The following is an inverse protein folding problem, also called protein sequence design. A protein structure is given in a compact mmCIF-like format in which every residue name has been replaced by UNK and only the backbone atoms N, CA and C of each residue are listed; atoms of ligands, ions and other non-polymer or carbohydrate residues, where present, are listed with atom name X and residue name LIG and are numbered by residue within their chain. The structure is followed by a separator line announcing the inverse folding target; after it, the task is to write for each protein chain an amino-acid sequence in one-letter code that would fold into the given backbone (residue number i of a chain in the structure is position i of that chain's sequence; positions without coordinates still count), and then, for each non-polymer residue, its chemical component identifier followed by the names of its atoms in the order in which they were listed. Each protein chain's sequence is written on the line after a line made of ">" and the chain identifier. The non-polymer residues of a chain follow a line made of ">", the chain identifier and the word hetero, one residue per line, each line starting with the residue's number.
data_IF_790370951923
#
_entry.id   IF_790370951923
#
_cell.length_a   1.000
_cell.length_b   1.000
_cell.length_c   1.000
_cell.angle_alpha   90.00
_cell.angle_beta   90.00
_cell.angle_gamma   90.00
#
_symmetry.space_group_name_H-M   'P 1'
#
loop_
_entity.id
_entity.type
_entity.pdbx_description
1 polymer ?
#
# COMPACT_ATOMS: atom_id res chain seq x y z
N UNK A 1 17.55 -5.81 -3.30
CA UNK A 1 18.05 -3.99 -2.27
C UNK A 1 16.45 -3.26 -3.26
N UNK A 2 16.37 -3.68 -4.55
CA UNK A 2 15.29 -2.76 -5.15
C UNK A 2 13.70 -2.81 -4.32
N UNK A 3 13.26 -3.57 -3.94
CA UNK A 3 12.16 -4.08 -3.46
C UNK A 3 12.06 -3.83 -1.87
N UNK A 4 13.46 -4.00 -1.17
CA UNK A 4 13.53 -3.68 0.31
C UNK A 4 13.32 -1.73 -0.19
N UNK A 5 13.80 -1.02 -1.07
CA UNK A 5 13.69 0.54 -1.02
C UNK A 5 12.02 0.36 -1.84
N UNK A 6 11.36 -0.36 -2.45
CA UNK A 6 9.99 -0.04 -2.29
C UNK A 6 8.83 -0.43 -1.20
N UNK A 7 9.62 -1.09 -0.30
CA UNK A 7 8.82 -1.39 0.86
C UNK A 7 9.43 -0.15 2.09
N UNK A 8 10.20 0.24 2.04
CA UNK A 8 10.40 1.35 2.44
C UNK A 8 9.43 2.82 2.45
N UNK A 9 9.82 2.68 1.17
CA UNK A 9 8.86 4.27 0.39
C UNK A 9 7.72 3.81 0.99
N UNK A 10 6.49 2.39 0.64
CA UNK A 10 5.41 2.01 0.83
C UNK A 10 5.24 2.39 2.30
N UNK A 11 6.43 1.88 3.38
CA UNK A 11 5.92 2.29 5.02
C UNK A 11 5.78 3.35 5.26
N UNK A 12 6.58 4.41 4.45
CA UNK A 12 7.13 5.72 4.49
C UNK A 12 5.60 6.88 4.35
N UNK A 13 5.20 6.32 3.14
CA UNK A 13 3.70 6.66 2.33
C UNK A 13 2.50 6.42 3.34
N UNK A 14 2.58 4.92 3.43
CA UNK A 14 1.50 4.39 4.34
C UNK A 14 0.98 5.19 5.73
N UNK A 15 1.99 4.90 6.13
CA UNK A 15 1.80 5.42 7.59
C UNK A 15 2.01 6.88 7.80
N UNK A 16 2.45 7.83 6.35
CA UNK A 16 1.84 9.41 6.30
C UNK A 16 0.64 9.33 5.86
N UNK A 17 0.29 8.89 5.11
CA UNK A 17 -1.79 9.08 4.87
C UNK A 17 -2.38 8.76 6.00
N UNK A 18 -2.33 7.65 6.43
CA UNK A 18 -2.83 7.21 7.88
C UNK A 18 -2.65 8.03 8.79
N UNK A 19 -1.54 8.79 8.85
CA UNK A 19 -1.79 9.91 10.05
C UNK A 19 -2.24 10.96 9.67
N UNK A 20 -2.23 11.35 8.66
CA UNK A 20 -2.81 12.74 7.78
C UNK A 20 -4.21 12.25 8.00
N UNK A 21 -5.31 11.17 8.04
CA UNK A 21 -6.53 11.06 8.53
C UNK A 21 -6.88 10.90 9.99
N UNK A 22 -5.61 10.65 10.79
CA UNK A 22 -5.94 10.39 11.82
C UNK A 22 -5.98 11.73 12.72
N UNK A 23 -4.97 12.58 11.97
CA UNK A 23 -4.69 14.29 12.53
C UNK A 23 -5.91 15.02 12.24
N UNK A 24 -6.61 14.61 11.20
CA UNK A 24 -7.62 15.64 10.62
C UNK A 24 -8.98 14.85 11.69
N UNK A 25 -9.04 13.70 11.89
CA UNK A 25 -10.05 12.77 13.18
C UNK A 25 -9.78 13.75 14.39
N UNK A 26 -8.45 13.37 15.06
CA UNK A 26 -8.49 14.04 16.48
C UNK A 26 -8.20 15.58 16.68
N UNK A 27 -8.38 16.81 15.44
CA UNK A 27 -8.68 17.73 15.52
C UNK A 27 -10.03 18.05 15.31
N UNK A 28 -11.03 17.01 15.15
CA UNK A 28 -12.30 17.80 15.09
C UNK A 28 -12.93 17.40 16.81
N UNK A 29 -11.63 16.76 17.36
CA UNK A 29 -12.21 16.15 18.93
C UNK A 29 -11.49 17.76 19.92
N UNK A 30 -9.82 17.85 19.45
CA UNK A 30 -9.65 18.88 20.13
C UNK A 30 -9.02 19.67 19.07
N UNK A 31 -8.95 21.38 19.70
CA UNK A 31 -8.67 22.71 19.21
C UNK A 31 -6.68 22.18 19.02
N UNK A 32 -6.11 21.40 18.13
CA UNK A 32 -4.57 22.02 17.98
C UNK A 32 -4.43 21.96 17.22
N UNK A 33 -3.20 22.47 16.87
CA UNK A 33 -2.50 22.59 15.62
C UNK A 33 -1.54 21.72 14.67
N UNK A 34 -2.09 21.34 13.15
CA UNK A 34 -1.81 20.12 12.89
C UNK A 34 -0.19 19.41 13.29
N UNK A 35 0.75 20.01 12.86
CA UNK A 35 2.22 19.90 12.97
C UNK A 35 2.10 19.13 14.81
N UNK A 36 1.64 19.19 15.68
CA UNK A 36 1.57 19.09 16.82
C UNK A 36 0.70 17.37 17.11
N UNK A 37 -0.79 17.58 16.52
CA UNK A 37 -1.45 16.39 16.51
C UNK A 37 -0.68 15.31 15.71
N UNK A 38 0.11 15.62 14.56
CA UNK A 38 0.89 14.99 13.84
C UNK A 38 1.71 14.29 14.48
N UNK A 39 2.63 15.14 15.74
CA UNK A 39 4.22 15.06 15.79
C UNK A 39 3.95 13.65 16.98
N UNK A 40 2.73 13.69 17.79
CA UNK A 40 2.20 13.47 18.90
C UNK A 40 1.89 11.95 18.43
N UNK A 41 0.94 11.77 17.47
CA UNK A 41 0.48 10.38 17.04
C UNK A 41 1.75 9.72 16.64
N UNK A 42 2.31 10.15 15.84
CA UNK A 42 3.85 9.54 15.60
C UNK A 42 4.71 9.27 16.61
N UNK A 43 5.04 10.16 17.67
CA UNK A 43 5.95 9.54 18.62
C UNK A 43 4.96 8.38 19.35
N UNK A 44 3.29 7.82 19.51
CA UNK A 44 3.27 6.68 19.55
C UNK A 44 3.26 5.91 19.12
N UNK A 45 2.90 5.85 17.73
CA UNK A 45 3.35 4.96 16.25
C UNK A 45 4.84 4.63 16.60
N UNK A 46 6.02 4.85 16.64
CA UNK A 46 6.81 4.67 17.35
C UNK A 46 7.54 3.83 18.15
N UNK A 47 7.28 4.53 19.42
CA UNK A 47 6.95 3.72 20.77
C UNK A 47 6.16 2.31 20.12
N UNK A 48 5.23 2.39 19.74
CA UNK A 48 4.76 0.89 19.69
C UNK A 48 5.56 -0.23 18.87
N UNK A 49 6.37 0.46 17.92
CA UNK A 49 7.16 -0.28 16.55
C UNK A 49 8.37 -0.55 17.36
N UNK A 50 8.68 0.19 18.23
CA UNK A 50 10.16 -0.02 18.80
C UNK A 50 10.23 -1.59 19.47
N UNK A 51 9.05 -1.59 20.36
CA UNK A 51 8.83 -2.71 21.15
C UNK A 51 8.64 -4.20 20.29
N UNK A 52 8.62 -3.96 19.22
CA UNK A 52 9.16 -5.11 17.97
C UNK A 52 7.56 -5.84 18.16
N UNK A 53 8.09 -6.87 17.01
CA UNK A 53 7.03 -8.12 16.40
C UNK A 53 6.12 -9.04 17.50
N UNK A 54 6.49 -9.07 18.55
CA UNK A 54 5.23 -10.17 19.25
C UNK A 54 4.06 -9.10 19.72
N UNK A 55 4.74 -7.72 20.37
CA UNK A 55 3.81 -7.07 20.95
C UNK A 55 2.98 -5.98 19.81
N UNK A 56 3.64 -5.58 18.28
CA UNK A 56 2.97 -5.42 17.44
C UNK A 56 1.20 -6.65 16.97
N UNK A 57 2.25 -7.75 17.19
CA UNK A 57 1.14 -8.68 16.77
C UNK A 57 -0.02 -8.80 17.60
N UNK A 58 0.36 -8.89 19.39
CA UNK A 58 -0.59 -8.76 19.99
C UNK A 58 -1.61 -7.71 20.07
N UNK A 59 -1.02 -6.49 19.64
CA UNK A 59 -1.66 -5.22 19.57
C UNK A 59 -2.83 -5.16 18.32
N UNK A 60 -2.43 -5.70 17.44
CA UNK A 60 -2.88 -6.07 16.43
C UNK A 60 -4.10 -6.75 16.23
N UNK A 61 -3.88 -8.20 17.33
CA UNK A 61 -5.07 -8.98 17.63
C UNK A 61 -6.22 -8.31 18.23
N UNK A 62 -5.66 -7.74 19.63
CA UNK A 62 -6.49 -6.57 20.46
C UNK A 62 -7.49 -5.63 19.90
N UNK A 63 -6.77 -4.94 18.78
CA UNK A 63 -7.44 -3.81 17.90
C UNK A 63 -8.26 -4.13 16.82
N UNK A 64 -7.86 -5.44 16.61
CA UNK A 64 -9.38 -6.30 15.52
C UNK A 64 -10.40 -6.11 15.78
N UNK A 65 -10.35 -7.08 17.28
CA UNK A 65 -11.71 -7.06 18.00
C UNK A 65 -12.30 -5.52 18.47
N UNK A 66 -11.35 -4.62 18.72
CA UNK A 66 -11.87 -3.04 19.61
C UNK A 66 -12.40 -2.83 17.88
N UNK A 67 -11.42 -2.49 17.40
CA UNK A 67 -11.98 -1.90 16.02
C UNK A 67 -13.05 -2.34 15.21
N UNK A 68 -13.12 -3.94 15.20
CA UNK A 68 -14.37 -4.30 14.60
C UNK A 68 -15.60 -4.16 15.23
N UNK A 69 -15.73 -3.90 16.48
CA UNK A 69 -16.89 -3.30 17.38
C UNK A 69 -16.79 -1.98 17.25
N UNK A 70 -16.42 -0.93 17.45
CA UNK A 70 -16.25 0.35 17.32
C UNK A 70 -17.17 0.58 15.62
N UNK A 71 -16.07 0.07 14.64
CA UNK A 71 -16.73 0.60 13.12
C UNK A 71 -18.38 -0.32 13.11
N UNK A 72 -18.87 -1.67 14.28
CA UNK A 72 -19.97 -2.01 13.87
C UNK A 72 -20.82 -0.82 14.63
N UNK A 73 -20.48 -0.64 15.52
CA UNK A 73 -21.33 0.46 16.40
C UNK A 73 -21.69 1.66 15.21
N UNK A 74 -20.30 2.50 14.60
CA UNK A 74 -20.43 3.42 13.44
C UNK A 74 -21.31 3.16 12.30
N UNK A 75 -20.97 1.29 11.65
CA UNK A 75 -22.46 0.92 10.99
C UNK A 75 -23.52 1.39 11.37
N UNK A 76 -24.54 0.79 13.18
CA UNK A 76 -25.45 0.94 12.90
C UNK A 76 -25.89 2.46 13.23
N UNK A 77 -25.07 3.24 13.44
CA UNK A 77 -25.22 4.95 13.53
C UNK A 77 -25.39 5.27 11.90
N UNK A 78 -24.44 5.12 11.34
CA UNK A 78 -24.41 5.08 9.71
C UNK A 78 -25.96 4.94 8.91
N UNK A 79 -26.40 3.68 9.45
CA UNK A 79 -28.10 3.19 8.41
C UNK A 79 -28.88 3.70 9.38
N UNK A 80 -28.91 4.53 10.52
CA UNK A 80 -30.30 5.32 11.02
C UNK A 80 -30.01 6.82 9.84
N UNK A 81 -29.61 7.20 9.11
CA UNK A 81 -29.48 8.48 8.67
C UNK A 81 -29.09 8.73 7.18
N UNK A 82 -28.77 7.42 6.44
CA UNK A 82 -28.85 6.89 5.14
C UNK A 82 -29.75 7.21 4.72
N UNK A 83 -29.67 8.02 3.36
CA UNK A 83 -30.77 7.42 2.39
C UNK A 83 -30.35 6.38 1.36
N UNK A 84 -31.14 5.42 1.26
CA UNK A 84 -31.26 4.36 0.47
C UNK A 84 -31.79 4.49 -0.86
N UNK A 85 -32.01 6.26 -1.10
CA UNK A 85 -32.92 6.04 -2.51
C UNK A 85 -31.63 6.76 -3.45
N UNK A 86 -30.19 7.29 -2.92
CA UNK A 86 -29.40 7.90 -3.46
C UNK A 86 -29.04 6.97 -5.16
N UNK A 87 -29.35 7.61 -5.74
CA UNK A 87 -29.40 7.28 -7.96
C UNK A 87 -27.47 7.44 -7.93
N UNK A 88 -27.47 7.49 -9.43
CA UNK A 88 -26.13 7.52 -9.71
C UNK A 88 -26.25 8.58 -10.24
N UNK A 89 -25.28 9.65 -9.67
CA UNK A 89 -25.23 11.32 -9.99
C UNK A 89 -24.42 11.42 -11.59
N UNK A 90 -24.98 11.35 -12.69
CA UNK A 90 -23.81 11.36 -13.72
C UNK A 90 -23.67 12.95 -13.85
N UNK A 91 -23.89 13.75 -13.51
CA UNK A 91 -23.09 15.04 -13.34
C UNK A 91 -21.85 15.10 -12.07
N UNK A 92 -21.88 13.75 -11.28
CA UNK A 92 -20.80 13.83 -10.37
C UNK A 92 -19.26 13.80 -11.45
N UNK A 93 -17.89 14.76 -10.93
CA UNK A 93 -17.00 15.15 -11.57
C UNK A 93 -15.98 13.99 -11.76
N UNK A 94 -16.01 12.69 -11.31
CA UNK A 94 -16.14 11.42 -11.58
C UNK A 94 -16.66 10.53 -12.58
N UNK A 95 -17.44 11.06 -12.53
CA UNK A 95 -18.63 10.37 -13.77
C UNK A 95 -17.86 10.01 -15.12
N UNK A 96 -17.82 8.85 -15.22
CA UNK A 96 -16.86 8.43 -16.71
C UNK A 96 -17.97 7.11 -16.98
N UNK A 97 -19.41 6.86 -16.55
CA UNK A 97 -19.62 6.37 -17.13
C UNK A 97 -20.29 4.63 -16.23
N UNK A 98 -21.07 3.77 -16.22
CA UNK A 98 -21.07 2.55 -15.69
C UNK A 98 -19.70 1.65 -15.10
N UNK A 99 -19.27 1.27 -17.09
CA UNK A 99 -18.14 0.37 -17.06
C UNK A 99 -16.97 1.22 -16.70
N UNK A 100 -16.89 2.32 -16.87
CA UNK A 100 -15.39 2.80 -16.50
C UNK A 100 -15.00 3.49 -15.13
N UNK A 101 -16.51 3.90 -14.21
CA UNK A 101 -16.27 3.70 -13.32
C UNK A 101 -16.54 2.56 -11.96
N UNK A 102 -17.04 1.59 -12.86
CA UNK A 102 -16.72 0.32 -12.16
C UNK A 102 -14.65 0.13 -12.60
N UNK A 103 -14.70 -0.11 -13.29
CA UNK A 103 -13.85 -0.71 -13.35
C UNK A 103 -12.51 0.31 -12.47
N UNK A 104 -12.53 1.51 -13.04
CA UNK A 104 -11.71 2.42 -12.04
C UNK A 104 -11.56 2.35 -10.44
N UNK A 105 -13.58 1.85 -9.79
CA UNK A 105 -12.75 1.91 -8.32
C UNK A 105 -12.21 0.21 -8.59
N UNK A 106 -12.90 -0.86 -8.89
CA UNK A 106 -12.11 -2.29 -9.13
C UNK A 106 -10.85 -1.96 -9.07
N UNK A 107 -9.65 -1.28 -9.79
CA UNK A 107 -8.53 -0.56 -9.63
C UNK A 107 -7.94 -0.06 -8.58
N UNK A 108 -8.58 0.93 -8.23
CA UNK A 108 -8.25 1.23 -6.72
C UNK A 108 -8.53 0.44 -5.82
N UNK A 109 -9.32 -0.90 -5.37
CA UNK A 109 -9.55 -1.62 -4.80
C UNK A 109 -8.68 -2.49 -4.69
N UNK A 110 -7.88 -3.04 -6.30
CA UNK A 110 -6.92 -3.97 -6.18
C UNK A 110 -5.32 -3.24 -6.19
N UNK A 111 -5.29 -1.63 -6.44
CA UNK A 111 -3.72 -1.16 -6.13
C UNK A 111 -3.88 -1.28 -4.74
N UNK A 112 -4.91 -1.26 -3.83
CA UNK A 112 -4.45 -0.72 -2.32
C UNK A 112 -4.09 -2.36 -1.71
N UNK A 113 -4.85 -3.57 -2.33
CA UNK A 113 -4.58 -4.81 -1.78
C UNK A 113 -3.17 -5.00 -2.39
N UNK A 114 -2.72 -5.23 -3.83
CA UNK A 114 -1.66 -5.30 -4.66
C UNK A 114 -0.27 -4.40 -3.74
N UNK A 115 -0.46 -3.31 -2.79
CA UNK A 115 0.66 -2.78 -2.21
C UNK A 115 0.95 -3.31 -1.05
N UNK A 116 0.08 -4.39 -0.51
CA UNK A 116 0.59 -4.87 0.63
C UNK A 116 1.52 -6.33 0.50
N UNK A 117 1.41 -6.70 -0.72
CA UNK A 117 2.28 -7.84 -1.46
C UNK A 117 3.81 -8.09 -1.15
N UNK A 118 4.81 -7.16 -1.27
CA UNK A 118 5.97 -7.07 -0.52
C UNK A 118 6.02 -7.38 0.79
N UNK A 119 4.92 -7.00 1.92
CA UNK A 119 5.06 -7.22 3.19
C UNK A 119 4.56 -8.33 3.66
N UNK A 120 3.92 -9.43 2.74
CA UNK A 120 3.41 -10.96 2.89
C UNK A 120 4.22 -11.79 3.37
N UNK A 121 5.65 -11.82 3.11
CA UNK A 121 6.71 -11.90 2.99
C UNK A 121 7.47 -12.39 5.05
N UNK A 122 7.16 -11.53 5.44
CA UNK A 122 7.38 -10.67 6.85
C UNK A 122 6.33 -11.58 7.73
N UNK A 123 5.65 -11.87 7.40
CA UNK A 123 4.64 -12.72 8.31
C UNK A 123 4.48 -14.30 8.09
N UNK A 124 4.37 -14.54 6.44
CA UNK A 124 4.49 -16.07 6.21
C UNK A 124 5.38 -16.77 6.49
N UNK A 125 7.02 -16.32 6.47
CA UNK A 125 8.05 -16.43 7.26
C UNK A 125 8.13 -17.56 8.76
N UNK A 126 7.23 -16.75 9.46
CA UNK A 126 6.61 -17.30 11.14
C UNK A 126 5.80 -18.09 11.25
N UNK A 127 5.26 -18.94 10.22
CA UNK A 127 4.12 -19.97 9.67
C UNK A 127 4.99 -21.21 9.73
N UNK A 128 4.81 -21.97 10.63
CA UNK A 128 5.53 -23.50 10.32
C UNK A 128 5.25 -24.00 8.77
N UNK A 129 6.21 -24.44 8.39
CA UNK A 129 6.37 -25.33 7.00
C UNK A 129 5.18 -25.85 6.47
N UNK A 130 4.84 -26.94 7.56
CA UNK A 130 3.43 -27.84 6.99
C UNK A 130 2.13 -27.11 6.86
N UNK A 131 2.28 -25.63 6.79
CA UNK A 131 0.92 -24.49 7.01
C UNK A 131 0.59 -24.94 5.31
N UNK A 132 -0.89 -25.20 5.55
CA UNK A 132 -1.58 -25.32 4.04
C UNK A 132 -1.11 -23.97 3.51
N UNK A 133 -0.25 -23.89 2.02
CA UNK A 133 -0.84 -22.67 1.18
C UNK A 133 -2.72 -21.94 0.97
N UNK A 134 -3.23 -23.08 0.75
CA UNK A 134 -4.55 -22.56 0.75
C UNK A 134 -4.97 -22.22 1.50
N UNK A 135 -4.99 -22.38 3.15
CA UNK A 135 -5.69 -22.32 4.31
C UNK A 135 -5.12 -20.54 4.26
N UNK A 136 -3.83 -20.45 4.73
CA UNK A 136 -3.14 -18.92 4.74
C UNK A 136 -4.15 -17.98 3.43
N UNK A 137 -4.12 -18.48 2.11
CA UNK A 137 -4.59 -17.68 0.84
C UNK A 137 -5.99 -17.30 1.33
N UNK A 138 -6.80 -18.56 2.07
CA UNK A 138 -8.32 -18.36 2.11
C UNK A 138 -8.05 -17.45 2.85
N UNK A 139 -7.76 -17.36 4.23
CA UNK A 139 -7.68 -16.65 5.64
C UNK A 139 -7.67 -14.80 5.60
N UNK A 140 -6.39 -14.77 4.52
CA UNK A 140 -6.04 -13.88 4.34
C UNK A 140 -7.08 -13.21 3.10
N UNK A 141 -7.14 -13.61 2.39
CA UNK A 141 -8.39 -13.24 1.18
C UNK A 141 -9.30 -13.15 1.71
N UNK A 142 -9.84 -14.22 2.23
CA UNK A 142 -11.51 -13.70 3.11
C UNK A 142 -11.34 -12.43 4.28
N UNK A 143 -10.46 -12.65 5.27
CA UNK A 143 -10.38 -11.31 5.82
C UNK A 143 -10.45 -10.10 5.24
N UNK A 144 -9.30 -9.99 4.23
CA UNK A 144 -9.37 -8.55 3.19
C UNK A 144 -10.47 -8.73 2.78
N UNK A 145 -11.42 -8.99 1.96
CA UNK A 145 -12.23 -9.18 1.36
C UNK A 145 -13.72 -8.25 2.13
N UNK A 146 -14.00 -9.37 3.27
CA UNK A 146 -14.80 -8.53 4.51
C UNK A 146 -14.66 -7.22 4.65
N UNK A 147 -13.47 -7.41 5.58
CA UNK A 147 -13.44 -5.56 6.33
C UNK A 147 -13.13 -4.43 4.78
N UNK A 148 -13.10 -4.87 3.89
CA UNK A 148 -12.72 -3.64 2.54
C UNK A 148 -14.10 -3.44 2.07
N UNK A 149 -14.96 -5.22 1.66
CA UNK A 149 -16.48 -4.76 1.31
C UNK A 149 -17.28 -3.73 2.52
N UNK A 150 -17.32 -4.43 3.57
CA UNK A 150 -17.87 -3.86 4.90
C UNK A 150 -17.17 -2.59 4.91
N UNK A 151 -15.84 -1.99 5.09
CA UNK A 151 -15.92 -0.19 5.53
C UNK A 151 -15.95 0.39 4.21
N UNK A 152 -16.01 -0.15 3.34
CA UNK A 152 -15.69 0.89 1.71
C UNK A 152 -17.43 0.80 1.46
N UNK A 153 -18.27 -0.20 2.15
CA UNK A 153 -19.85 -0.08 1.59
C UNK A 153 -20.23 1.30 2.34
N UNK A 154 -19.74 1.26 3.80
CA UNK A 154 -19.80 2.70 4.58
C UNK A 154 -19.28 3.86 3.99
N UNK A 155 -17.99 3.97 3.31
CA UNK A 155 -17.60 5.28 2.60
C UNK A 155 -18.76 5.07 1.73
N UNK A 156 -19.44 4.28 0.69
CA UNK A 156 -19.80 4.65 -0.01
C UNK A 156 -21.48 5.19 0.40
N UNK A 157 -22.19 4.92 1.36
CA UNK A 157 -22.97 5.68 2.05
C UNK A 157 -22.99 6.54 2.81
N UNK A 158 -21.58 6.84 3.24
CA UNK A 158 -21.09 8.38 4.19
C UNK A 158 -20.88 9.41 2.40
N UNK A 159 -20.32 8.77 1.54
CA UNK A 159 -20.53 9.57 0.60
C UNK A 159 -21.46 10.47 -0.40
N UNK A 160 -22.85 9.37 -0.18
CA UNK A 160 -24.29 10.04 -0.82
C UNK A 160 -24.88 10.73 0.47
N UNK A 161 -24.40 11.24 1.65
CA UNK A 161 -24.62 12.45 2.45
C UNK A 161 -24.12 13.63 2.62
N UNK A 162 -22.65 13.01 1.95
CA UNK A 162 -21.45 14.09 2.48
C UNK A 162 -21.67 15.49 1.75
N UNK A 163 -22.07 15.93 0.76
CA UNK A 163 -22.31 16.79 0.09
C UNK A 163 -20.69 16.96 -0.41
N UNK A 164 -20.42 18.36 -0.04
CA UNK A 164 -19.43 18.96 -0.22
C UNK A 164 -18.05 18.73 0.84
N UNK A 165 -18.31 17.94 1.64
CA UNK A 165 -17.63 17.85 3.14
C UNK A 165 -16.73 16.12 2.37
N UNK A 166 -15.34 16.55 2.64
CA UNK A 166 -14.71 15.38 2.88
C UNK A 166 -15.12 14.55 3.74
N UNK A 167 -14.41 12.93 3.59
CA UNK A 167 -14.95 11.88 3.84
C UNK A 167 -14.97 12.19 6.10
N UNK A 168 -13.53 12.16 5.97
CA UNK A 168 -13.90 12.74 7.45
C UNK A 168 -14.87 13.26 8.06
N UNK A 169 -15.09 14.48 7.43
CA UNK A 169 -15.77 15.85 8.51
C UNK A 169 -17.70 15.05 8.40
N UNK A 170 -17.65 14.33 6.92
CA UNK A 170 -18.67 14.08 6.08
C UNK A 170 -19.47 12.47 7.72
N UNK A 171 -18.52 11.71 7.80
CA UNK A 171 -18.63 10.55 8.89
C UNK A 171 -18.58 11.01 9.94
N UNK A 172 -18.05 12.37 10.43
CA UNK A 172 -18.55 13.16 12.08
C UNK A 172 -20.03 13.44 12.03
N UNK A 173 -20.35 14.54 10.79
CA UNK A 173 -21.58 15.06 10.62
C UNK A 173 -22.43 13.60 10.66
N UNK A 174 -22.33 12.15 9.96
CA UNK A 174 -23.05 11.33 9.84
C UNK A 174 -23.55 11.02 11.02
N UNK A 175 -22.68 10.85 11.98
CA UNK A 175 -22.52 10.19 13.47
C UNK A 175 -22.93 11.35 14.01
N UNK A 176 -23.09 12.57 14.07
CA UNK A 176 -23.60 13.14 14.93
C UNK A 176 -23.39 13.39 16.49
N UNK A 177 -23.88 12.86 17.45
CA UNK A 177 -23.70 13.37 19.35
C UNK A 177 -22.62 12.06 19.00
N UNK A 178 -22.92 11.60 18.00
CA UNK A 178 -21.43 10.12 18.39
C UNK A 178 -20.37 10.31 17.63
N UNK A 179 -20.42 11.92 16.90
CA UNK A 179 -18.78 11.70 16.43
C UNK A 179 -17.68 11.69 17.41
N UNK A 180 -17.91 12.06 18.28
CA UNK A 180 -16.49 11.59 19.23
C UNK A 180 -15.93 10.47 19.21
N UNK A 181 -16.35 9.46 19.30
CA UNK A 181 -16.56 7.82 19.69
C UNK A 181 -16.32 7.59 17.57
N UNK A 182 -17.08 8.27 16.67
CA UNK A 182 -15.80 7.76 15.21
C UNK A 182 -14.69 8.73 15.17
N UNK A 183 -14.61 9.69 15.62
CA UNK A 183 -13.18 10.01 15.62
C UNK A 183 -12.03 9.84 16.30
N UNK A 184 -12.26 9.31 17.04
CA UNK A 184 -11.21 8.73 18.13
C UNK A 184 -11.22 6.89 17.67
N UNK A 185 -12.16 6.02 16.87
CA UNK A 185 -12.36 4.83 16.48
C UNK A 185 -11.43 5.06 15.01
N UNK A 186 -11.32 6.34 14.39
CA UNK A 186 -11.00 6.97 13.49
C UNK A 186 -8.99 6.69 13.92
N UNK A 187 -8.92 7.26 14.61
CA UNK A 187 -7.50 7.94 15.11
C UNK A 187 -6.90 6.43 16.03
N UNK A 188 -7.30 6.14 16.66
CA UNK A 188 -7.04 4.39 17.14
C UNK A 188 -6.85 3.29 15.89
N UNK A 189 -7.53 3.06 14.94
CA UNK A 189 -6.93 2.55 13.78
C UNK A 189 -6.02 2.60 13.22
N UNK A 190 -5.35 4.01 12.73
CA UNK A 190 -4.13 4.13 12.64
C UNK A 190 -3.28 3.52 13.09
N UNK A 191 -3.00 3.67 14.78
CA UNK A 191 -1.56 3.02 15.56
C UNK A 191 -1.15 2.06 15.03
N UNK A 192 -2.07 0.61 14.94
CA UNK A 192 -1.07 -0.53 14.84
C UNK A 192 -1.06 -0.67 13.67
N UNK A 193 -1.85 -0.70 12.12
CA UNK A 193 -1.22 -0.62 11.01
C UNK A 193 0.43 0.26 10.65
N UNK A 194 -0.13 1.91 11.38
CA UNK A 194 1.56 2.45 11.30
C UNK A 194 2.77 1.70 11.89
N UNK A 195 2.27 1.61 13.24
CA UNK A 195 3.76 0.86 14.54
C UNK A 195 3.85 -0.41 13.05
N UNK A 196 3.15 -1.16 12.64
CA UNK A 196 3.73 -2.15 11.86
C UNK A 196 4.57 -2.06 10.37
N UNK A 197 4.17 -0.48 10.12
CA UNK A 197 4.27 0.06 8.85
C UNK A 197 5.77 0.17 8.96
N UNK A 198 5.96 1.03 10.17
CA UNK A 198 7.57 1.42 10.79
C UNK A 198 8.29 0.16 10.95
N UNK A 199 7.68 -0.64 11.85
CA UNK A 199 8.83 -1.59 11.92
C UNK A 199 9.09 -2.31 10.75
N UNK A 200 8.11 -2.72 9.71
CA UNK A 200 8.48 -3.58 8.61
C UNK A 200 9.80 -2.60 7.55
N UNK A 201 9.19 -1.31 7.46
CA UNK A 201 10.16 -0.42 7.45
C UNK A 201 11.93 -0.46 7.52
N UNK A 202 11.59 -0.75 8.92
CA UNK A 202 12.96 -0.41 9.37
C UNK A 202 14.02 -1.79 9.12
N UNK A 203 13.07 -3.06 9.25
CA UNK A 203 13.82 -4.11 8.76
C UNK A 203 14.04 -4.38 7.76
N UNK A 204 13.36 -3.10 6.34
CA UNK A 204 13.60 -3.61 4.90
C UNK A 204 14.95 -2.53 4.79
N UNK A 205 15.03 -1.38 5.69
CA UNK A 205 16.37 -0.69 5.92
C UNK A 205 17.87 -1.32 6.15
N UNK A 206 17.55 -2.37 6.86
CA UNK A 206 18.59 -3.57 7.39
C UNK A 206 18.99 -4.34 6.57
N UNK A 207 18.05 -4.92 5.51
CA UNK A 207 18.17 -5.35 4.66
C UNK A 207 18.96 -5.36 3.27
N UNK A 208 18.63 -3.75 3.38
CA UNK A 208 19.67 -3.07 2.49
C UNK A 208 21.57 -2.86 2.74
N UNK A 209 21.54 -3.00 4.19
CA UNK A 209 22.71 -3.11 5.08
C UNK A 209 23.37 -1.54 4.71
N UNK A 210 21.81 -0.50 5.27
CA UNK A 210 22.09 0.76 5.57
C UNK A 210 22.73 0.55 7.54
N UNK A 211 23.97 1.06 7.47
CA UNK A 211 24.56 0.85 9.22
C UNK A 211 23.67 1.13 10.27
N UNK A 212 21.95 1.21 10.45
CA UNK A 212 21.13 1.33 11.64
C UNK A 212 21.06 0.35 12.12
N UNK A 213 20.56 0.60 13.65
CA UNK A 213 20.12 -0.47 14.25
C UNK A 213 18.57 -0.12 14.01
N UNK A 214 17.99 -0.88 14.64
CA UNK A 214 16.10 -1.28 14.41
C UNK A 214 15.59 -0.25 14.91
N UNK A 215 16.27 0.64 16.14
CA UNK A 215 15.29 2.11 16.76
C UNK A 215 15.71 3.04 15.95
N UNK A 216 17.02 3.68 15.34
CA UNK A 216 17.20 4.38 14.52
C UNK A 216 16.87 4.10 13.38
N UNK A 217 16.22 2.83 12.62
CA UNK A 217 15.87 2.90 11.40
C UNK A 217 14.05 3.23 11.84
N UNK A 218 13.15 3.17 12.91
CA UNK A 218 11.89 3.18 13.13
C UNK A 218 12.10 5.14 12.63
N UNK A 219 13.21 5.24 13.64
CA UNK A 219 12.85 6.93 13.98
C UNK A 219 13.12 7.84 12.78
N UNK A 220 14.08 7.21 11.57
CA UNK A 220 14.47 7.82 10.54
C UNK A 220 12.89 7.53 9.50
N UNK A 221 12.34 6.32 9.43
CA UNK A 221 10.94 5.96 9.05
C UNK A 221 10.09 7.51 9.08
N UNK A 222 10.01 7.23 10.91
CA UNK A 222 8.76 7.82 11.53
C UNK A 222 9.39 9.96 11.16
N UNK A 223 10.30 10.21 11.09
CA UNK A 223 10.65 11.46 10.88
C UNK A 223 10.24 11.92 9.54
N UNK A 224 10.57 10.85 8.36
CA UNK A 224 10.17 10.88 6.97
C UNK A 224 8.89 11.31 6.81
N UNK A 225 8.42 10.33 7.52
CA UNK A 225 6.58 9.97 7.00
C UNK A 225 5.84 11.12 7.64
N UNK A 226 6.21 12.24 8.90
CA UNK A 226 6.31 13.10 9.63
C UNK A 226 6.18 13.86 8.32
N UNK A 227 7.63 14.31 7.97
CA UNK A 227 7.61 15.36 6.77
C UNK A 227 6.48 15.47 5.98
N UNK A 228 6.37 13.82 5.34
CA UNK A 228 4.94 13.89 4.44
C UNK A 228 3.65 14.19 5.08
N UNK A 229 3.32 13.86 5.98
CA UNK A 229 2.22 13.98 6.78
C UNK A 229 2.02 15.84 7.08
N UNK A 230 2.89 16.15 7.30
CA UNK A 230 2.94 17.59 6.87
C UNK A 230 2.71 18.10 5.92
N UNK A 231 3.46 17.70 4.72
CA UNK A 231 3.04 18.17 3.64
C UNK A 231 1.34 17.87 2.76
N UNK A 232 1.23 16.91 3.23
CA UNK A 232 -0.19 16.40 2.83
C UNK A 232 -1.04 17.15 3.75
N UNK A 233 -1.09 18.12 4.61
CA UNK A 233 -1.99 18.81 5.07
C UNK A 233 -2.86 20.11 4.00
N UNK A 234 -2.43 20.32 3.22
CA UNK A 234 -2.94 21.00 2.16
C UNK A 234 -4.18 20.76 1.47
N UNK A 235 -3.73 19.28 1.05
CA UNK A 235 -4.62 18.60 -0.19
C UNK A 235 -4.46 16.89 0.56
N UNK A 236 -4.93 16.64 1.37
CA UNK A 236 -4.68 15.43 1.78
C UNK A 236 -5.50 14.16 0.90
N UNK A 237 -6.46 14.78 0.74
CA UNK A 237 -7.37 13.48 -0.38
C UNK A 237 -6.82 13.24 -1.58
N UNK A 238 -5.97 14.21 -2.26
CA UNK A 238 -5.68 14.00 -3.69
C UNK A 238 -4.02 13.81 -3.61
N UNK A 239 -4.08 13.47 -2.29
CA UNK A 239 -2.47 13.50 -2.10
C UNK A 239 -2.12 11.56 -1.67
N UNK A 240 -3.11 11.15 -1.24
CA UNK A 240 -3.81 10.10 -1.17
C UNK A 240 -4.16 9.63 -2.56
N UNK A 241 -4.61 9.81 -3.41
CA UNK A 241 -4.96 9.32 -4.66
C UNK A 241 -3.95 9.60 -5.20
N UNK A 242 -3.08 10.46 -5.38
CA UNK A 242 -1.44 10.14 -6.13
C UNK A 242 -0.84 9.58 -5.36
N UNK A 243 -0.71 9.35 -4.00
CA UNK A 243 0.25 7.94 -3.85
C UNK A 243 -0.04 6.42 -3.98
N UNK A 244 -1.59 6.31 -3.98
CA UNK A 244 -2.12 5.36 -4.20
C UNK A 244 -2.11 4.69 -5.87
N UNK A 245 -2.40 5.74 -6.42
CA UNK A 245 -1.84 5.58 -8.31
C UNK A 245 -0.35 5.35 -8.21
N UNK A 246 0.28 5.70 -7.62
CA UNK A 246 2.15 5.18 -7.47
C UNK A 246 2.50 4.43 -7.03
N UNK A 247 1.81 3.48 -6.37
CA UNK A 247 1.91 2.44 -5.86
C UNK A 247 1.45 1.17 -6.41
N UNK A 248 0.36 1.50 -7.10
CA UNK A 248 -0.58 0.82 -7.97
C UNK A 248 0.78 0.81 -9.60
N UNK A 249 1.19 1.83 -9.78
CA UNK A 249 1.92 1.69 -10.95
C UNK A 249 3.23 1.11 -10.91
N UNK A 250 4.02 0.63 -9.66
CA UNK A 250 4.70 0.01 -9.40
C UNK A 250 4.74 -1.23 -8.37
N UNK A 251 3.72 -1.41 -8.37
CA UNK A 251 3.55 -2.57 -7.47
C UNK A 251 3.20 -3.58 -8.21
N UNK A 252 2.30 -3.49 -9.49
CA UNK A 252 1.40 -4.46 -10.07
C UNK A 252 2.49 -5.31 -11.13
N UNK A 253 3.27 -4.05 -11.82
CA UNK A 253 4.59 -4.81 -12.77
C UNK A 253 5.42 -5.89 -11.66
N UNK A 254 5.49 -5.05 -10.36
CA UNK A 254 6.79 -5.90 -9.42
C UNK A 254 6.04 -6.99 -9.09
N UNK A 255 4.60 -7.24 -8.68
CA UNK A 255 4.22 -8.68 -8.06
C UNK A 255 3.54 -9.39 -9.83
N UNK A 256 3.46 -8.73 -10.48
CA UNK A 256 3.61 -9.52 -12.19
C UNK A 256 5.20 -10.55 -11.95
N UNK A 257 6.36 -9.77 -12.04
CA UNK A 257 7.25 -10.74 -12.11
C UNK A 257 8.06 -11.52 -11.43
N UNK A 258 7.29 -11.35 -9.81
CA UNK A 258 7.73 -11.87 -8.44
C UNK A 258 6.85 -13.31 -8.96
N UNK A 259 5.82 -13.05 -9.07
CA UNK A 259 5.02 -14.49 -9.48
C UNK A 259 5.43 -15.38 -10.88
N UNK A 260 5.43 -14.44 -11.88
CA UNK A 260 6.25 -15.49 -12.79
C UNK A 260 7.24 -16.04 -13.10
N UNK A 261 8.66 -15.28 -12.07
CA UNK A 261 9.47 -15.75 -11.32
C UNK A 261 9.33 -17.34 -10.76
N UNK A 262 8.67 -17.01 -9.40
CA UNK A 262 8.30 -17.81 -8.42
C UNK A 262 8.03 -19.04 -9.34
N UNK A 263 6.84 -18.96 -9.88
CA UNK A 263 6.28 -20.23 -10.65
C UNK A 263 6.68 -20.91 -11.85
N UNK A 264 7.60 -19.87 -12.76
CA UNK A 264 8.59 -20.34 -14.21
C UNK A 264 9.68 -20.89 -13.50
N UNK A 265 10.39 -20.56 -12.23
CA UNK A 265 11.38 -20.58 -12.01
C UNK A 265 11.96 -21.03 -10.43
N UNK A 266 11.33 -20.43 -9.46
CA UNK A 266 11.66 -20.77 -7.89
C UNK A 266 11.19 -22.19 -7.88
N UNK A 267 9.67 -22.09 -8.02
CA UNK A 267 9.55 -23.55 -7.28
C UNK A 267 9.92 -24.54 -7.78
N UNK A 268 10.58 -24.87 -9.06
CA UNK A 268 10.79 -25.86 -9.57
C UNK A 268 12.70 -26.42 -8.89
N UNK A 269 13.42 -24.75 -8.34
CA UNK A 269 14.36 -24.68 -7.90
C UNK A 269 14.28 -25.15 -6.34
N UNK A 270 13.25 -25.19 -5.60
CA UNK A 270 13.43 -25.28 -3.87
C UNK A 270 14.03 -24.92 -3.60
N UNK A 271 14.88 -25.31 -2.56
CA UNK A 271 16.17 -24.88 -1.35
C UNK A 271 17.42 -24.34 -2.41
N UNK A 272 17.31 -24.57 -3.61
CA UNK A 272 18.83 -24.07 -4.27
C UNK A 272 18.06 -23.01 -4.60
N UNK A 273 17.42 -22.66 -5.09
CA UNK A 273 16.41 -20.61 -4.65
C UNK A 273 17.15 -19.71 -3.83
N UNK A 274 16.94 -20.48 -2.90
CA UNK A 274 17.23 -19.59 -1.47
C UNK A 274 18.64 -19.16 -1.29
N UNK A 275 19.64 -20.47 -1.65
CA UNK A 275 20.89 -19.68 -1.71
C UNK A 275 21.66 -18.45 -2.51
N UNK A 276 20.49 -18.75 -3.57
CA UNK A 276 20.84 -17.41 -4.94
C UNK A 276 20.68 -16.08 -3.98
N UNK A 277 19.30 -15.83 -3.05
CA UNK A 277 19.56 -14.66 -2.36
C UNK A 277 20.05 -14.10 -1.55
N UNK A 278 21.41 -15.17 -0.97
CA UNK A 278 22.66 -14.61 0.05
C UNK A 278 23.72 -14.29 -1.10
N UNK A 279 23.46 -14.87 -2.63
CA UNK A 279 25.13 -14.36 -3.03
C UNK A 279 24.60 -12.57 -3.41
N UNK A 280 25.96 -12.06 -3.24
CA UNK A 280 26.30 -10.81 -2.40
C UNK A 280 26.71 -10.29 -4.04
N UNK A 281 26.98 -11.30 -5.00
CA UNK A 281 27.27 -10.91 -6.68
C UNK A 281 25.91 -10.30 -7.59
N UNK A 282 24.52 -10.49 -6.69
CA UNK A 282 23.39 -10.63 -7.24
C UNK A 282 22.48 -9.69 -7.04
N UNK A 283 23.36 -8.01 -6.88
CA UNK A 283 22.42 -7.13 -7.09
C UNK A 283 21.41 -6.87 -7.51
N UNK A 284 21.56 -6.86 -8.90
CA UNK A 284 20.48 -6.73 -10.23
C UNK A 284 20.56 -7.26 -10.91
N UNK A 285 19.07 -8.50 -11.36
CA UNK A 285 19.21 -9.15 -11.95
C UNK A 285 17.55 -9.20 -13.40
N UNK A 286 17.62 -9.96 -13.83
CA UNK A 286 16.70 -9.78 -15.23
C UNK A 286 15.67 -9.37 -14.66
N UNK A 287 14.84 -10.08 -13.52
CA UNK A 287 13.49 -10.08 -12.88
C UNK A 287 14.05 -8.26 -12.31
N UNK A 288 14.23 -7.80 -11.98
CA UNK A 288 14.88 -6.35 -12.06
C UNK A 288 14.21 -5.14 -13.48
N UNK A 289 14.93 -5.85 -14.26
CA UNK A 289 14.83 -5.08 -15.62
C UNK A 289 13.52 -5.43 -16.31
N UNK A 290 12.58 -6.64 -16.12
CA UNK A 290 11.45 -6.71 -16.16
C UNK A 290 10.50 -6.08 -15.68
N UNK A 291 10.97 -5.47 -14.08
CA UNK A 291 9.97 -4.96 -13.61
C UNK A 291 9.90 -3.36 -13.88
N UNK A 292 11.19 -2.59 -14.49
CA UNK A 292 11.74 -1.43 -15.01
C UNK A 292 10.78 -1.00 -16.47
N UNK A 293 11.04 -2.20 -17.38
CA UNK A 293 10.48 -2.69 -18.49
C UNK A 293 8.56 -2.49 -18.47
N UNK A 294 7.87 -3.25 -17.58
CA UNK A 294 6.65 -2.87 -16.88
C UNK A 294 6.14 -1.66 -16.39
N UNK A 295 7.22 -1.09 -15.70
CA UNK A 295 6.71 0.42 -15.08
C UNK A 295 6.53 1.31 -16.23
N UNK A 296 8.18 1.37 -16.98
CA UNK A 296 7.92 2.15 -18.29
C UNK A 296 6.88 2.16 -19.11
N UNK A 297 6.37 0.61 -19.59
CA UNK A 297 5.27 0.87 -20.28
C UNK A 297 4.08 1.09 -19.44
N UNK A 298 3.60 0.78 -18.46
CA UNK A 298 3.09 1.15 -17.44
C UNK A 298 2.38 2.94 -17.62
N UNK A 299 3.83 3.50 -17.59
CA UNK A 299 3.90 5.13 -17.60
C UNK A 299 3.04 5.73 -18.98
N UNK A 300 3.09 4.69 -19.88
CA UNK A 300 2.33 5.67 -21.00
C UNK A 300 1.46 5.87 -21.15
N UNK A 301 0.38 5.14 -19.96
CA UNK A 301 -1.03 5.45 -18.82
C UNK A 301 -1.49 6.08 -17.98
N UNK A 302 -0.30 6.66 -17.41
CA UNK A 302 -0.52 7.43 -16.05
C UNK A 302 -1.23 8.46 -15.75
N UNK A 303 -1.71 8.42 -14.62
CA UNK A 303 -3.07 9.89 -14.33
C UNK A 303 -2.83 9.83 -13.09
N UNK A 304 -1.45 11.02 -13.02
CA UNK A 304 -1.14 11.78 -11.72
C UNK A 304 -1.15 13.47 -12.01
N UNK A 305 -0.85 13.94 -10.85
CA UNK A 305 -0.70 15.22 -10.31
C UNK A 305 0.76 15.44 -11.03
N UNK A 306 1.47 14.43 -10.71
CA UNK A 306 3.17 14.73 -10.73
C UNK A 306 3.55 14.05 -12.43
N UNK A 307 3.20 13.27 -12.59
CA UNK A 307 2.85 12.69 -14.50
C UNK A 307 1.76 12.71 -15.22
N UNK A 308 1.36 12.55 -16.22
CA UNK A 308 0.36 12.58 -16.59
C UNK A 308 1.54 11.79 -18.71
N UNK A 309 1.07 10.50 -18.54
CA UNK A 309 1.46 9.67 -20.04
C UNK A 309 0.23 9.92 -21.14
N UNK A 310 1.84 10.08 -22.13
CA UNK A 310 1.36 10.62 -23.66
C UNK A 310 0.42 9.57 -24.16
N UNK A 311 -0.14 8.09 -23.79
CA UNK A 311 -1.11 7.46 -23.94
C UNK A 311 -2.55 7.58 -23.30
N UNK A 312 -2.28 8.46 -22.03
CA UNK A 312 -3.30 8.54 -20.93
C UNK A 312 -4.80 9.03 -21.14
N UNK A 313 -4.85 9.41 -22.50
CA UNK A 313 -6.42 10.07 -22.79
C UNK A 313 -6.77 9.20 -23.78
N UNK A 314 -6.04 8.10 -24.21
CA UNK A 314 -6.16 7.49 -25.75
C UNK A 314 -7.43 6.16 -25.11
N UNK A 315 -7.86 5.93 -23.68
CA UNK A 315 -8.71 4.61 -23.17
C UNK A 315 -9.11 5.32 -22.10
N UNK A 316 -9.76 6.75 -21.94
CA UNK A 316 -9.98 7.34 -20.94
C UNK A 316 -11.80 6.97 -20.76
N UNK A 317 -12.47 6.64 -21.74
CA UNK A 317 -13.38 5.37 -21.76
C UNK A 317 -13.80 4.22 -21.08
N UNK A 318 -12.16 3.74 -21.08
CA UNK A 318 -12.39 2.51 -20.16
C UNK A 318 -11.84 2.79 -18.93
N UNK A 319 -11.37 4.53 -18.44
CA UNK A 319 -11.09 4.44 -17.23
C UNK A 319 -9.13 4.14 -16.99
N UNK A 320 -8.84 3.77 -15.78
CA UNK A 320 -7.42 4.00 -15.57
C UNK A 320 -6.90 2.34 -16.25
N UNK A 321 -5.99 2.38 -16.84
CA UNK A 321 -5.37 1.15 -18.11
C UNK A 321 -4.06 1.02 -17.51
N UNK A 322 -3.31 1.75 -16.98
CA UNK A 322 -1.91 1.39 -16.73
C UNK A 322 -1.53 0.16 -15.68
N UNK A 323 -2.04 -0.61 -14.53
CA UNK A 323 -2.38 -1.48 -13.98
C UNK A 323 -2.20 -2.59 -14.99
N UNK A 324 -3.05 -2.97 -16.05
CA UNK A 324 -2.90 -3.72 -17.07
C UNK A 324 -1.92 -3.47 -17.94
N UNK A 325 -1.63 -2.61 -18.51
CA UNK A 325 -0.74 -2.44 -19.25
C UNK A 325 0.74 -2.42 -18.43
N UNK A 326 0.83 -2.27 -17.31
CA UNK A 326 1.92 -2.31 -16.43
C UNK A 326 2.11 -4.45 -16.08
N UNK A 327 1.08 -5.04 -15.97
CA UNK A 327 1.01 -6.52 -16.55
C UNK A 327 1.71 -6.93 -17.78
N UNK A 328 0.76 -6.18 -18.52
CA UNK A 328 1.58 -6.81 -19.74
C UNK A 328 2.87 -6.51 -20.18
N UNK A 329 3.34 -5.46 -19.91
CA UNK A 329 4.81 -4.63 -20.21
C UNK A 329 6.07 -6.08 -19.44
N UNK A 330 5.12 -6.16 -17.82
CA UNK A 330 6.21 -6.93 -17.12
C UNK A 330 6.50 -8.38 -17.62
N UNK A 331 5.06 -8.93 -18.02
CA UNK A 331 4.60 -10.18 -18.62
C UNK A 331 5.72 -11.00 -19.32
N UNK A 332 5.35 -10.21 -20.62
CA UNK A 332 6.31 -9.70 -21.90
C UNK A 332 7.82 -9.96 -21.93
N UNK A 333 8.48 -8.75 -20.90
CA UNK A 333 10.02 -8.40 -20.64
C UNK A 333 9.78 -9.64 -20.21
N UNK A 334 9.57 -10.00 -18.72
CA UNK A 334 10.20 -11.53 -17.97
C UNK A 334 9.87 -13.21 -19.27
N UNK A 335 9.22 -12.89 -19.90
CA UNK A 335 9.66 -14.11 -20.25
C UNK A 335 10.29 -13.61 -21.48
N UNK A 336 10.38 -12.77 -22.12
CA UNK A 336 11.96 -12.89 -22.71
C UNK A 336 13.05 -12.50 -22.65
N UNK A 337 13.30 -12.50 -21.38
CA UNK A 337 14.35 -12.07 -20.65
C UNK A 337 15.20 -13.35 -19.87
N UNK A 338 14.17 -14.31 -19.35
CA UNK A 338 14.11 -15.36 -18.54
C UNK A 338 15.06 -16.51 -19.21
N UNK A 339 15.23 -16.38 -20.40
CA UNK A 339 16.01 -17.41 -21.38
C UNK A 339 17.82 -16.89 -21.00
N UNK A 340 17.54 -15.48 -20.87
CA UNK A 340 19.14 -15.40 -20.73
C UNK A 340 20.16 -15.82 -19.69
N UNK A 341 21.53 -15.94 -19.98
CA UNK A 341 22.68 -16.55 -18.81
C UNK A 341 21.98 -15.21 -17.62
N UNK A 342 22.54 -15.34 -16.32
CA UNK A 342 22.50 -14.09 -15.10
C UNK A 342 22.99 -12.78 -15.92
N UNK A 343 22.24 -11.98 -15.55
CA UNK A 343 22.64 -10.22 -16.04
C UNK A 343 23.80 -10.92 -14.94
N UNK A 344 24.18 -10.55 -13.64
CA UNK A 344 25.23 -10.40 -13.12
C UNK A 344 26.69 -11.51 -13.52
N UNK A 345 26.29 -12.32 -14.46
CA UNK A 345 27.54 -13.08 -14.91
C UNK A 345 27.94 -12.37 -16.30
N UNK A 346 26.88 -11.52 -16.98
CA UNK A 346 27.04 -11.30 -18.28
C UNK A 346 28.07 -9.78 -18.19
N UNK A 347 27.57 -8.86 -16.96
CA UNK A 347 28.54 -7.57 -16.53
C UNK A 347 29.84 -8.25 -16.49
N UNK A 348 30.22 -9.34 -15.58
CA UNK A 348 31.20 -9.61 -15.10
C UNK A 348 32.18 -10.08 -16.17
N UNK A 349 31.98 -10.52 -16.88
CA UNK A 349 31.96 -11.43 -18.75
C UNK A 349 33.26 -10.37 -19.54
N UNK A 350 32.31 -9.34 -19.34
CA UNK A 350 32.75 -7.88 -19.84
C UNK A 350 34.29 -7.06 -19.39
N UNK A 351 34.33 -7.66 -18.04
CA UNK A 351 35.29 -6.86 -16.99
C UNK A 351 36.65 -7.59 -17.17
N UNK A 352 36.35 -8.88 -17.56
CA UNK A 352 37.71 -9.95 -17.91
C UNK A 352 38.51 -9.41 -19.00
N UNK A 353 37.18 -9.31 -20.27
CA UNK A 353 38.19 -8.50 -21.56
C UNK A 353 38.65 -8.06 -21.66
N UNK A 354 38.37 -6.90 -20.85
CA UNK A 354 39.08 -5.35 -20.66
C UNK A 354 40.14 -5.32 -20.07
N UNK A 355 40.64 -6.53 -19.03
CA UNK A 355 42.24 -6.83 -18.48
C UNK A 355 43.18 -7.55 -19.41
N UNK A 356 42.62 -8.16 -20.33
CA UNK A 356 43.53 -8.53 -21.23
C UNK A 356 43.35 -8.23 -22.73
N UNK A 357 43.51 -6.65 -22.17
CA UNK A 357 44.06 -5.58 -23.69
C UNK A 357 44.80 -4.73 -23.30
#
# INVERSE_FOLDING_TARGET
>A
VPIAVLTVISAIGWTAVNTVFAVIALRMLIDIPFWLAATGIFLIQAVFAIWGHNLIHLINKIATVVLTILFAVITVLSMQKVDFTVGVNTEAPYYMGEFAGWLTFAGFFFAYVMTWTPFASDFSRYLPQTTSHAKVTFFTATGTFVAMMWLGGIGVLVSSFAGELDAIPALADLTGSWAPVAMLTVVLSTLPVSAMNLYGGSLSLLTIRIPVNRIVGVAVIALISLGVTLLMQTNPYGSFYDFLNVLAYLVVPFSTVLLLDYYLRMRKLGDAATAELFDPRRTVEWGFVAWVIGCAFSSLFWTSTLFTGPLAGTFSAFGDVSFIAGFLGATIAYIALKPLPPLSSLLRGGKRAEVTA
#
